data_IF_209740404812
#
_entry.id   IF_209740404812
#
_cell.length_a   1.000
_cell.length_b   1.000
_cell.length_c   1.000
_cell.angle_alpha   90.00
_cell.angle_beta   90.00
_cell.angle_gamma   90.00
#
_symmetry.space_group_name_H-M   'P 1'
#
loop_
_entity.id
_entity.type
_entity.pdbx_description
1 polymer ?
#
# COMPACT_ATOMS: atom_id res chain seq x y z
N UNK A 1 -1.60 -17.04 8.19
CA UNK A 1 -2.83 -17.71 9.09
C UNK A 1 -3.45 -16.36 9.52
N UNK A 2 -5.12 -16.65 9.55
CA UNK A 2 -5.79 -15.77 9.93
C UNK A 2 -5.62 -15.37 11.59
N UNK A 3 -4.80 -14.20 12.37
CA UNK A 3 -4.77 -14.10 14.01
C UNK A 3 -6.46 -14.25 14.54
N UNK A 4 -5.87 -14.95 15.67
CA UNK A 4 -6.94 -15.05 16.51
C UNK A 4 -7.82 -13.90 17.06
N UNK A 5 -9.37 -13.90 17.39
CA UNK A 5 -9.77 -12.62 18.05
C UNK A 5 -9.41 -11.85 19.08
N UNK A 6 -8.55 -12.20 20.12
CA UNK A 6 -7.66 -11.48 20.98
C UNK A 6 -6.93 -10.76 20.28
N UNK A 7 -6.13 -11.10 20.00
CA UNK A 7 -5.01 -9.87 19.42
C UNK A 7 -5.49 -9.44 18.07
N UNK A 8 -6.51 -9.21 17.36
CA UNK A 8 -7.44 -8.44 16.41
C UNK A 8 -8.25 -7.34 17.28
N UNK A 9 -9.25 -7.83 18.54
CA UNK A 9 -9.23 -7.06 19.21
C UNK A 9 -7.98 -5.93 20.09
N UNK A 10 -7.43 -6.14 20.36
CA UNK A 10 -6.28 -5.38 21.05
C UNK A 10 -5.92 -4.55 20.31
N UNK A 11 -5.33 -4.90 18.69
CA UNK A 11 -5.03 -4.24 17.88
C UNK A 11 -5.87 -3.06 17.14
N UNK A 12 -7.26 -3.25 16.91
CA UNK A 12 -7.87 -2.56 16.43
C UNK A 12 -8.31 -1.39 17.66
N UNK A 13 -8.46 -1.94 19.02
CA UNK A 13 -8.91 -0.88 19.97
C UNK A 13 -7.32 0.57 20.22
N UNK A 14 -6.37 0.03 19.55
CA UNK A 14 -4.80 0.89 19.34
C UNK A 14 -4.19 0.75 18.45
N UNK A 15 -5.09 0.53 17.69
CA UNK A 15 -4.26 0.93 16.05
C UNK A 15 -3.66 2.78 15.74
N UNK A 16 -5.01 3.42 16.17
CA UNK A 16 -4.52 5.05 16.40
C UNK A 16 -3.43 5.45 17.29
N UNK A 17 -3.18 4.16 18.18
CA UNK A 17 -1.64 4.99 18.86
C UNK A 17 -0.73 4.54 18.36
N UNK A 18 -0.88 3.32 17.48
CA UNK A 18 0.14 2.72 16.70
C UNK A 18 0.95 3.46 15.44
N UNK A 19 -0.10 3.28 14.67
CA UNK A 19 0.08 4.27 13.12
C UNK A 19 0.94 5.43 13.35
N UNK A 20 0.99 6.29 13.87
CA UNK A 20 2.09 7.58 13.98
C UNK A 20 3.42 6.68 14.50
N UNK A 21 3.62 6.11 15.29
CA UNK A 21 5.27 5.35 15.86
C UNK A 21 5.80 5.02 14.43
N UNK A 22 4.94 4.04 13.88
CA UNK A 22 4.93 3.31 12.75
C UNK A 22 5.41 3.78 11.39
N UNK A 23 4.58 5.18 11.14
CA UNK A 23 5.01 5.74 10.35
C UNK A 23 6.49 6.49 10.39
N UNK A 24 6.41 7.02 11.42
CA UNK A 24 8.12 7.74 11.64
C UNK A 24 8.91 6.26 11.98
N UNK A 25 8.78 5.93 12.31
CA UNK A 25 10.14 4.59 12.43
C UNK A 25 10.30 3.75 11.07
N UNK A 26 9.34 3.85 9.71
CA UNK A 26 9.52 3.52 8.66
C UNK A 26 10.43 4.10 7.20
N UNK A 27 10.77 5.76 8.28
CA UNK A 27 11.14 6.72 7.37
C UNK A 27 12.40 7.00 8.82
N UNK A 28 12.85 6.14 9.31
CA UNK A 28 13.90 5.67 10.03
C UNK A 28 15.43 6.18 9.40
N UNK A 29 16.85 6.31 9.50
CA UNK A 29 17.80 6.41 9.38
C UNK A 29 18.58 4.95 9.66
N UNK A 30 18.03 4.43 10.80
CA UNK A 30 18.53 2.87 10.92
C UNK A 30 17.84 1.68 10.54
N UNK A 31 18.45 1.42 8.98
CA UNK A 31 17.45 0.14 8.40
C UNK A 31 17.33 -0.81 9.50
N UNK A 32 18.09 -1.56 10.69
CA UNK A 32 16.94 -2.34 11.40
C UNK A 32 15.77 -2.01 11.77
N UNK A 33 15.73 -0.67 12.28
CA UNK A 33 14.58 -0.41 12.77
C UNK A 33 13.31 -0.13 11.74
N UNK A 34 13.56 0.69 10.59
CA UNK A 34 12.90 0.33 9.34
C UNK A 34 12.42 -0.84 9.24
N UNK A 35 12.69 -1.93 9.02
CA UNK A 35 12.77 -3.28 8.80
C UNK A 35 11.56 -3.75 10.12
N UNK A 36 11.74 -3.73 10.87
CA UNK A 36 10.98 -3.98 12.22
C UNK A 36 9.87 -3.20 12.65
N UNK A 37 9.90 -1.91 11.83
CA UNK A 37 8.92 -1.28 11.92
C UNK A 37 8.05 -1.45 10.45
N UNK A 38 8.31 -2.32 9.47
CA UNK A 38 7.73 -2.68 8.32
C UNK A 38 7.20 -3.97 8.55
N UNK A 39 7.81 -4.77 9.21
CA UNK A 39 7.00 -6.26 9.94
C UNK A 39 6.05 -6.14 10.71
N UNK A 40 6.10 -5.23 11.51
CA UNK A 40 4.89 -4.32 12.48
C UNK A 40 3.85 -4.32 12.19
N UNK A 41 4.23 -3.13 10.66
CA UNK A 41 3.05 -2.68 9.98
C UNK A 41 2.23 -3.75 9.04
N UNK A 42 3.09 -4.91 8.48
CA UNK A 42 2.57 -6.23 8.22
C UNK A 42 1.57 -6.93 9.12
N UNK A 43 1.76 -7.04 10.13
CA UNK A 43 1.05 -7.44 11.43
C UNK A 43 0.12 -6.93 11.74
N UNK A 44 0.29 -4.97 12.25
CA UNK A 44 -0.88 -4.62 12.47
C UNK A 44 -2.02 -4.46 11.27
N UNK A 45 -1.59 -4.45 9.85
CA UNK A 45 -2.76 -4.60 8.98
C UNK A 45 -3.39 -5.60 8.67
N UNK A 46 -2.70 -6.55 9.02
CA UNK A 46 -3.76 -8.14 9.23
C UNK A 46 -4.78 -8.34 10.40
N UNK A 47 -3.98 -7.53 11.12
CA UNK A 47 -4.94 -7.66 13.03
C UNK A 47 -6.18 -6.79 13.00
N UNK A 48 -5.68 -5.40 11.93
CA UNK A 48 -7.20 -4.65 12.30
C UNK A 48 -7.56 -4.45 11.32
N UNK A 49 -7.78 -5.71 10.24
CA UNK A 49 -8.70 -5.81 9.23
C UNK A 49 -9.50 -4.55 8.58
N UNK A 50 -10.76 -4.56 8.33
CA UNK A 50 -11.19 -3.58 8.31
C UNK A 50 -10.94 -1.84 8.72
N UNK A 51 -10.77 -2.01 10.14
CA UNK A 51 -10.38 -0.51 10.59
C UNK A 51 -9.08 0.02 10.12
N UNK A 52 -8.21 -0.33 9.31
CA UNK A 52 -6.92 0.03 8.66
C UNK A 52 -8.17 1.63 7.75
N UNK A 53 -8.90 0.94 7.27
CA UNK A 53 -9.80 2.18 6.41
C UNK A 53 -9.89 3.66 7.08
N UNK A 54 -9.75 3.64 8.24
CA UNK A 54 -9.49 4.90 9.33
C UNK A 54 -8.30 5.37 9.50
N UNK A 55 -7.33 4.75 8.63
CA UNK A 55 -5.84 5.45 9.16
C UNK A 55 -5.05 5.11 7.71
N UNK A 56 -5.50 4.42 6.73
CA UNK A 56 -4.69 4.17 5.56
C UNK A 56 -4.21 5.43 4.74
N UNK A 57 -4.83 7.28 4.95
CA UNK A 57 -4.58 7.61 4.39
C UNK A 57 -3.43 8.66 5.09
N UNK A 58 -3.33 8.14 6.38
CA UNK A 58 -2.16 8.31 7.16
C UNK A 58 -0.99 7.61 6.74
N UNK A 59 -0.85 6.27 6.72
CA UNK A 59 -0.21 5.09 6.24
C UNK A 59 0.90 5.06 4.61
N UNK A 60 -0.21 5.25 3.89
CA UNK A 60 0.06 5.23 2.53
C UNK A 60 1.10 6.21 2.27
N UNK A 61 1.75 7.80 2.54
CA UNK A 61 2.80 8.37 2.34
C UNK A 61 4.32 7.67 2.97
N UNK A 62 3.73 7.07 3.95
CA UNK A 62 4.75 6.09 4.72
C UNK A 62 5.32 4.82 4.24
N UNK A 63 4.32 4.76 3.49
CA UNK A 63 4.63 2.80 2.63
C UNK A 63 5.09 3.29 1.41
N UNK A 64 4.70 4.47 0.55
CA UNK A 64 5.34 5.03 -0.47
C UNK A 64 7.02 4.97 -0.65
N UNK A 65 7.09 5.87 0.42
CA UNK A 65 8.73 6.45 1.08
C UNK A 65 9.24 4.85 0.76
N UNK A 66 9.07 4.09 2.28
CA UNK A 66 9.61 2.78 2.28
C UNK A 66 9.62 2.13 1.03
N UNK A 67 8.94 1.92 0.34
CA UNK A 67 8.95 0.87 -0.18
C UNK A 67 10.64 0.97 -1.76
N UNK A 68 10.71 2.70 -1.68
CA UNK A 68 12.31 3.03 -2.15
C UNK A 68 13.39 2.74 -1.37
N UNK A 69 13.38 2.05 -0.32
CA UNK A 69 14.20 1.82 0.59
C UNK A 69 15.39 0.44 0.27
N UNK A 70 16.57 0.34 0.07
CA UNK A 70 17.83 0.11 -0.01
C UNK A 70 17.46 -1.60 0.38
N UNK A 71 17.05 -1.70 1.60
CA UNK A 71 16.99 -3.04 2.27
C UNK A 71 15.91 -3.70 1.51
N UNK A 72 15.59 -4.42 0.87
CA UNK A 72 14.57 -5.35 0.51
C UNK A 72 14.15 -5.89 1.74
N UNK A 73 14.02 -6.00 2.59
CA UNK A 73 13.50 -6.58 3.62
C UNK A 73 12.44 -5.51 4.61
N UNK A 74 12.51 -4.26 4.35
CA UNK A 74 11.84 -3.14 4.53
C UNK A 74 10.86 -3.52 3.55
N UNK A 75 10.96 -3.64 1.88
CA UNK A 75 10.08 -3.46 0.63
C UNK A 75 9.45 -4.64 0.84
N UNK A 76 9.81 -5.85 1.19
CA UNK A 76 8.86 -6.97 1.14
C UNK A 76 7.75 -6.80 2.02
N UNK A 77 8.07 -6.39 3.28
CA UNK A 77 7.26 -6.10 4.40
C UNK A 77 6.27 -5.61 3.89
N UNK A 78 6.49 -4.23 3.36
CA UNK A 78 5.65 -3.14 3.40
C UNK A 78 4.64 -3.65 1.99
N UNK A 79 5.04 -4.03 0.92
CA UNK A 79 4.15 -4.92 -0.22
C UNK A 79 2.99 -5.95 0.38
N UNK A 80 3.67 -7.14 1.62
CA UNK A 80 2.55 -7.26 2.07
C UNK A 80 1.73 -6.84 2.98
N UNK A 81 2.17 -5.90 3.38
CA UNK A 81 0.90 -4.99 4.50
C UNK A 81 0.36 -4.11 3.39
N UNK A 82 0.53 -3.88 2.09
CA UNK A 82 -0.40 -3.41 0.91
C UNK A 82 -1.22 -4.21 0.48
N UNK A 83 -0.93 -5.41 0.51
CA UNK A 83 -1.56 -6.88 -0.34
C UNK A 83 -2.87 -6.94 0.68
N UNK A 84 -2.11 -7.08 2.20
CA UNK A 84 -3.46 -6.57 3.24
C UNK A 84 -4.25 -6.25 2.89
N UNK A 85 -3.64 -4.66 3.50
CA UNK A 85 -4.92 -3.59 2.46
C UNK A 85 -5.97 -3.80 1.60
N UNK A 86 -4.91 -4.03 0.52
CA UNK A 86 -5.86 -4.36 -0.59
C UNK A 86 -7.36 -5.24 -0.65
N UNK A 87 -6.84 -6.44 0.70
CA UNK A 87 -8.04 -7.62 0.74
C UNK A 87 -9.01 -6.56 2.00
N UNK A 88 -8.61 -5.78 2.88
CA UNK A 88 -9.54 -5.31 3.78
C UNK A 88 -10.29 -3.98 3.35
N UNK A 89 -9.72 -3.13 2.70
CA UNK A 89 -9.81 -2.19 2.22
C UNK A 89 -10.73 -2.00 0.94
N UNK A 90 -11.99 -1.49 0.99
CA UNK A 90 -12.56 -1.61 -0.63
C UNK A 90 -11.70 -0.51 -1.84
N UNK A 91 -11.92 -0.95 -3.05
CA UNK A 91 -11.49 -0.25 -4.00
C UNK A 91 -11.69 1.17 -4.14
N UNK A 92 -12.94 1.25 -4.09
CA UNK A 92 -13.37 3.00 -4.44
C UNK A 92 -12.74 3.81 -2.87
N UNK A 93 -12.26 3.14 -1.99
CA UNK A 93 -11.94 4.00 -1.00
C UNK A 93 -10.71 4.07 -1.05
N UNK A 94 -9.49 3.11 -1.41
CA UNK A 94 -8.03 3.82 -1.65
C UNK A 94 -7.96 4.28 -3.30
N UNK A 95 -9.10 4.20 -4.40
CA UNK A 95 -8.80 4.82 -5.16
C UNK A 95 -8.86 6.26 -5.18
N UNK A 96 -9.95 6.44 -4.30
CA UNK A 96 -10.08 8.09 -3.77
C UNK A 96 -8.57 8.63 -3.51
N UNK A 97 -7.78 7.50 -2.48
CA UNK A 97 -6.57 8.65 -2.12
C UNK A 97 -5.48 8.29 -3.17
N UNK A 98 -5.25 7.36 -3.35
CA UNK A 98 -4.19 6.78 -4.25
C UNK A 98 -4.18 7.63 -5.55
N UNK A 99 -5.22 7.49 -6.25
CA UNK A 99 -5.27 8.48 -7.82
C UNK A 99 -4.94 9.61 -8.08
N UNK A 100 -5.49 10.79 -6.69
CA UNK A 100 -5.33 12.01 -6.46
C UNK A 100 -3.91 12.35 -6.14
N UNK A 101 -3.10 11.48 -5.47
CA UNK A 101 -1.78 11.21 -4.69
C UNK A 101 -0.89 11.19 -6.45
N UNK A 102 -1.47 10.08 -6.94
CA UNK A 102 -0.92 10.11 -8.31
C UNK A 102 -0.76 10.51 -9.05
N UNK A 103 -1.68 11.62 -9.04
CA UNK A 103 -1.69 13.02 -10.41
C UNK A 103 -1.32 14.12 -10.21
N UNK A 104 -0.70 14.25 -8.74
CA UNK A 104 -0.14 15.73 -7.82
C UNK A 104 1.50 15.96 -9.10
N UNK A 105 2.10 14.87 -9.50
CA UNK A 105 3.31 15.05 -10.35
C UNK A 105 4.38 14.62 -9.78
N UNK A 106 4.36 14.41 -8.09
CA UNK A 106 5.71 14.05 -7.52
C UNK A 106 5.48 12.55 -7.50
N UNK A 107 5.42 11.82 -8.51
CA UNK A 107 5.18 10.16 -8.20
C UNK A 107 6.51 9.55 -8.46
N UNK A 108 7.29 8.63 -7.77
CA UNK A 108 8.26 7.49 -8.14
C UNK A 108 7.46 6.19 -7.86
N UNK A 109 8.26 5.59 -8.34
CA UNK A 109 8.22 4.00 -8.40
C UNK A 109 7.54 3.28 -6.92
N UNK A 110 7.99 3.70 -5.68
CA UNK A 110 7.53 3.45 -4.82
C UNK A 110 5.56 3.35 -4.46
N UNK A 111 5.04 4.41 -5.14
CA UNK A 111 3.93 4.56 -5.43
C UNK A 111 3.14 3.66 -5.74
N UNK A 112 3.88 3.34 -7.37
CA UNK A 112 3.10 2.12 -8.07
C UNK A 112 3.04 0.82 -7.44
N UNK A 113 4.66 0.91 -6.80
CA UNK A 113 4.53 -0.40 -6.09
C UNK A 113 3.81 -0.87 -4.89
N UNK A 114 3.24 -0.06 -4.09
CA UNK A 114 1.77 -0.11 -3.05
C UNK A 114 0.54 0.07 -3.90
N UNK A 115 0.58 0.40 -4.76
CA UNK A 115 -0.65 0.40 -5.77
C UNK A 115 -1.15 -0.64 -6.16
N UNK A 116 0.61 -1.54 -6.69
CA UNK A 116 0.14 -2.53 -7.41
C UNK A 116 0.07 -3.99 -6.60
N UNK A 117 0.58 -3.88 -5.00
CA UNK A 117 0.16 -4.57 -4.50
C UNK A 117 -1.11 -4.45 -3.61
N UNK A 118 -1.54 -3.41 -3.67
CA UNK A 118 -2.81 -3.07 -2.98
C UNK A 118 -4.36 -3.63 -4.31
N UNK A 119 -3.92 -3.48 -5.43
CA UNK A 119 -4.79 -4.13 -6.32
C UNK A 119 -4.64 -5.74 -6.85
N UNK A 120 -3.34 -6.06 -6.24
CA UNK A 120 -3.11 -7.49 -6.54
C UNK A 120 -3.99 -8.17 -4.90
N UNK A 121 -3.74 -7.73 -3.93
CA UNK A 121 -4.97 -7.99 -2.72
C UNK A 121 -6.36 -8.10 -2.93
N UNK A 122 -6.97 -7.17 -3.52
CA UNK A 122 -8.11 -6.99 -3.85
C UNK A 122 -9.01 -7.82 -4.22
N UNK A 123 -10.01 -8.17 -3.45
CA UNK A 123 -11.19 -8.63 -4.03
C UNK A 123 -11.62 -8.40 -5.88
N UNK A 124 -11.49 -9.53 -6.09
CA UNK A 124 -11.62 -9.60 -7.87
C UNK A 124 -13.34 -8.67 -8.37
N UNK A 125 -14.63 -8.85 -7.50
CA UNK A 125 -15.65 -8.89 -7.64
C UNK A 125 -15.56 -6.90 -7.40
N UNK A 126 -15.04 -6.16 -6.19
CA UNK A 126 -15.16 -5.13 -6.10
C UNK A 126 -14.84 -4.52 -7.11
N UNK A 127 -12.94 -5.11 -7.44
CA UNK A 127 -12.03 -4.68 -7.74
C UNK A 127 -12.24 -4.49 -9.37
N UNK A 128 -13.15 -4.79 -10.03
CA UNK A 128 -13.75 -4.79 -11.47
C UNK A 128 -14.93 -4.03 -11.48
N UNK A 129 -15.27 -2.90 -10.19
CA UNK A 129 -15.85 -2.13 -10.52
C UNK A 129 -15.41 -0.80 -10.88
N UNK A 130 -13.87 -0.85 -10.65
CA UNK A 130 -12.90 0.09 -10.89
C UNK A 130 -12.10 0.64 -11.54
N UNK A 131 -12.16 -0.91 -12.17
CA UNK A 131 -11.17 -0.89 -13.56
C UNK A 131 -11.48 0.23 -14.58
N UNK A 132 -12.30 0.49 -14.85
CA UNK A 132 -12.66 1.53 -16.03
C UNK A 132 -11.90 3.07 -15.46
N UNK A 133 -11.93 3.64 -14.11
CA UNK A 133 -11.32 4.04 -13.09
C UNK A 133 -9.89 4.11 -13.27
N UNK A 134 -9.27 2.99 -12.99
CA UNK A 134 -8.41 2.56 -12.66
C UNK A 134 -7.24 2.45 -14.05
N UNK A 135 -8.01 2.00 -15.15
CA UNK A 135 -6.97 2.03 -16.60
C UNK A 135 -7.08 3.24 -16.65
N UNK A 136 -8.54 3.79 -16.79
CA UNK A 136 -8.76 5.10 -17.61
C UNK A 136 -7.23 6.11 -17.23
N UNK A 137 -6.97 6.01 -15.76
CA UNK A 137 -6.09 7.00 -15.04
C UNK A 137 -4.41 6.33 -15.62
N UNK A 138 -4.28 4.91 -15.34
CA UNK A 138 -3.33 4.62 -15.68
C UNK A 138 -2.45 4.47 -17.21
N UNK A 139 -3.23 4.76 -18.32
CA UNK A 139 -3.19 4.91 -19.21
C UNK A 139 -2.87 6.78 -19.75
N UNK A 140 -3.06 7.90 -18.86
CA UNK A 140 -2.94 8.71 -19.09
C UNK A 140 -1.46 9.04 -19.37
N UNK A 141 -1.03 9.46 -20.50
CA UNK A 141 0.31 10.23 -20.70
C UNK A 141 1.24 10.31 -19.81
N UNK A 142 1.16 11.35 -18.97
CA UNK A 142 1.79 11.27 -17.77
C UNK A 142 1.85 10.56 -16.53
N UNK A 143 1.39 9.13 -16.72
CA UNK A 143 1.32 8.29 -16.25
C UNK A 143 2.20 7.32 -16.99
N UNK A 144 1.78 7.03 -18.33
CA UNK A 144 2.09 5.62 -18.88
C UNK A 144 3.52 5.88 -19.67
N UNK A 145 3.57 7.12 -19.96
CA UNK A 145 4.92 7.55 -20.71
C UNK A 145 6.34 7.48 -19.89
N UNK A 146 6.55 7.48 -19.02
CA UNK A 146 7.64 7.19 -17.69
C UNK A 146 8.66 7.29 -18.84
N UNK A 147 10.20 7.04 -18.86
CA UNK A 147 10.94 6.74 -19.36
C UNK A 147 11.79 6.47 -18.29
N UNK A 148 11.55 5.90 -16.77
CA UNK A 148 12.09 5.22 -15.65
C UNK A 148 12.02 4.21 -16.00
N UNK A 149 13.16 3.38 -15.88
CA UNK A 149 12.89 1.74 -16.04
C UNK A 149 12.48 1.27 -14.53
N UNK A 150 12.09 1.77 -13.45
CA UNK A 150 11.69 1.14 -12.23
C UNK A 150 10.47 1.16 -12.00
N UNK A 151 10.45 2.32 -12.41
CA UNK A 151 8.99 3.24 -12.30
C UNK A 151 8.07 2.56 -13.57
N UNK A 152 8.80 2.10 -14.85
CA UNK A 152 7.64 0.93 -15.73
C UNK A 152 7.54 -0.53 -15.61
N UNK A 153 8.36 -0.70 -14.58
CA UNK A 153 8.25 -2.09 -13.95
C UNK A 153 6.94 -2.17 -13.09
N UNK A 154 7.26 -1.01 -12.33
CA UNK A 154 6.10 -1.13 -10.93
C UNK A 154 4.46 -1.16 -11.94
N UNK A 155 4.72 0.04 -13.22
CA UNK A 155 3.53 0.03 -13.55
C UNK A 155 2.76 -0.74 -14.26
N UNK A 156 3.50 -1.89 -15.11
CA UNK A 156 3.39 -3.15 -15.71
C UNK A 156 2.88 -4.10 -14.37
N UNK A 157 3.33 -4.32 -13.18
CA UNK A 157 2.75 -4.73 -12.37
C UNK A 157 1.11 -4.01 -11.81
N UNK A 158 1.13 -2.81 -11.44
CA UNK A 158 0.17 -2.83 -11.57
C UNK A 158 -0.83 -2.91 -12.45
N UNK A 159 -0.84 -2.80 -13.68
CA UNK A 159 -1.63 -3.34 -15.11
C UNK A 159 -1.91 -5.32 -14.71
N UNK A 160 -0.60 -5.95 -14.67
CA UNK A 160 -0.86 -6.85 -14.56
C UNK A 160 -1.72 -7.64 -13.57
N UNK A 161 -1.83 -6.83 -11.85
CA UNK A 161 -2.08 -7.05 -11.30
C UNK A 161 -4.10 -7.14 -11.45
N UNK A 162 -4.30 -5.97 -12.49
CA UNK A 162 -5.70 -6.12 -13.04
C UNK A 162 -6.56 -6.99 -13.81
N UNK A 163 -5.46 -7.51 -14.38
CA UNK A 163 -5.38 -8.63 -15.32
C UNK A 163 -5.69 -9.95 -14.89
N UNK A 164 -5.82 -10.01 -13.63
CA UNK A 164 -5.92 -11.09 -12.68
C UNK A 164 -7.07 -11.26 -12.05
#
# INVERSE_FOLDING_TARGET
ERPNLGCRLIVQQNIGKLVPGICKELDDWLADICVRSAQLLAVLVLNAEQDTIQHIEKLLPAMYKACTHEDYRVKINVVTAAEYMGYFVPPDVYCRLVLPTLEDGNIHYGHLNVFAAILRGSERKTLSQELRNIGGFLQRPYICQSKKTKYQEQLLKCCEALLR
#
